data_IF_109636898270
#
_entry.id   IF_109636898270
#
_cell.length_a   1.000
_cell.length_b   1.000
_cell.length_c   1.000
_cell.angle_alpha   90.00
_cell.angle_beta   90.00
_cell.angle_gamma   90.00
#
_symmetry.space_group_name_H-M   'P 1'
#
loop_
_entity.id
_entity.type
_entity.pdbx_description
1 polymer ?
#
# COMPACT_ATOMS: atom_id res chain seq x y z
N UNK A 1 -16.01 13.96 5.54
CA UNK A 1 -14.85 13.95 5.31
C UNK A 1 -14.10 12.87 6.29
N UNK A 2 -15.31 11.67 6.83
CA UNK A 2 -15.00 10.70 7.65
C UNK A 2 -13.78 9.40 6.73
N UNK A 3 -15.00 9.42 5.73
CA UNK A 3 -14.51 7.75 5.15
C UNK A 3 -12.80 7.99 4.25
N UNK A 4 -12.47 9.30 3.92
CA UNK A 4 -11.36 9.28 3.04
C UNK A 4 -9.67 8.89 4.45
N UNK A 5 -10.17 9.42 5.57
CA UNK A 5 -9.08 9.12 6.67
C UNK A 5 -8.76 8.13 7.53
N UNK A 6 -9.95 7.20 7.12
CA UNK A 6 -10.48 5.59 7.38
C UNK A 6 -9.58 5.05 6.70
N UNK A 7 -10.12 5.31 5.03
CA UNK A 7 -9.44 4.65 4.05
C UNK A 7 -8.03 4.78 3.51
N UNK A 8 -7.02 6.01 4.07
CA UNK A 8 -5.94 6.34 4.15
C UNK A 8 -5.41 4.85 5.62
N UNK A 9 -6.16 5.21 6.21
CA UNK A 9 -5.41 4.34 7.48
C UNK A 9 -5.42 2.65 7.27
N UNK A 10 -6.52 2.18 6.42
CA UNK A 10 -6.19 1.14 5.67
C UNK A 10 -5.56 1.09 4.74
N UNK A 11 -4.85 2.19 3.77
CA UNK A 11 -3.78 2.06 2.88
C UNK A 11 -3.05 1.48 3.77
N UNK A 12 -2.40 2.42 5.20
CA UNK A 12 -0.97 2.09 5.80
C UNK A 12 -0.95 0.47 5.74
N UNK A 13 -1.82 0.33 7.02
CA UNK A 13 -2.17 -0.95 7.39
C UNK A 13 -1.90 -2.07 6.18
N UNK A 14 -2.77 -2.07 4.72
CA UNK A 14 -2.43 -2.99 4.23
C UNK A 14 -0.60 -3.09 3.26
N UNK A 15 -0.48 -1.66 3.50
CA UNK A 15 1.21 -1.58 3.16
C UNK A 15 2.37 -2.05 3.77
N UNK A 16 1.38 -1.87 5.32
CA UNK A 16 2.23 -2.83 6.19
C UNK A 16 2.05 -4.46 6.35
N UNK A 17 1.27 -4.73 6.18
CA UNK A 17 0.50 -6.18 5.87
C UNK A 17 1.31 -6.83 4.62
N UNK A 18 1.32 -5.96 3.64
CA UNK A 18 1.90 -6.54 2.48
C UNK A 18 3.69 -6.49 2.59
N UNK A 19 3.85 -5.98 3.54
CA UNK A 19 5.52 -6.08 3.17
C UNK A 19 5.70 -7.22 4.68
N UNK A 20 4.85 -7.44 5.66
CA UNK A 20 4.78 -8.44 6.18
C UNK A 20 4.35 -9.61 5.40
N UNK A 21 3.59 -10.01 4.70
CA UNK A 21 3.49 -11.00 3.55
C UNK A 21 4.67 -11.07 2.40
N UNK A 22 5.16 -9.91 2.21
CA UNK A 22 6.43 -10.01 1.48
C UNK A 22 7.20 -11.25 1.47
N UNK A 23 7.58 -11.71 2.19
CA UNK A 23 8.88 -12.76 2.94
C UNK A 23 8.48 -13.90 2.14
N UNK A 24 6.56 -13.99 2.03
CA UNK A 24 6.27 -15.44 2.06
C UNK A 24 5.77 -14.99 0.51
N UNK A 25 5.15 -13.83 0.14
CA UNK A 25 4.78 -13.62 -1.49
C UNK A 25 5.83 -13.31 -2.47
N UNK A 26 6.90 -12.97 -1.98
CA UNK A 26 8.39 -12.21 -2.42
C UNK A 26 8.08 -10.68 -3.33
N UNK A 27 7.05 -10.30 -3.22
CA UNK A 27 6.42 -9.04 -3.67
C UNK A 27 6.62 -7.87 -1.94
N UNK A 28 7.61 -7.11 -2.30
CA UNK A 28 8.35 -6.24 -1.38
C UNK A 28 7.83 -5.54 -2.04
N UNK A 29 6.85 -4.09 -1.43
CA UNK A 29 6.62 -2.62 -1.63
C UNK A 29 7.55 -1.67 -1.14
N UNK A 30 8.85 -1.45 -1.80
CA UNK A 30 9.46 -0.12 -0.82
C UNK A 30 8.76 0.60 0.01
N UNK A 31 8.73 1.24 0.99
CA UNK A 31 8.28 1.88 1.69
C UNK A 31 8.95 3.22 1.65
N UNK A 32 8.49 3.71 0.74
CA UNK A 32 9.06 5.55 -0.18
C UNK A 32 8.06 6.74 0.18
N UNK A 33 8.08 8.00 0.73
CA UNK A 33 7.55 8.91 0.55
C UNK A 33 6.06 8.86 -0.18
N UNK A 34 6.67 7.94 -1.87
CA UNK A 34 5.34 8.09 -2.81
C UNK A 34 4.42 7.04 -2.32
N UNK A 35 5.35 5.58 -1.51
CA UNK A 35 4.04 4.75 -1.33
C UNK A 35 3.45 5.43 0.02
N UNK A 36 4.20 5.72 0.43
CA UNK A 36 3.66 6.39 2.05
C UNK A 36 2.19 7.63 1.23
N UNK A 37 2.94 8.66 0.62
CA UNK A 37 1.66 9.20 -0.19
C UNK A 37 0.76 8.19 -0.50
N UNK A 38 0.95 7.27 -1.95
CA UNK A 38 0.04 6.81 -2.71
C UNK A 38 -0.75 6.09 -1.62
N UNK A 39 -0.65 5.74 -0.64
CA UNK A 39 -1.36 4.45 0.52
C UNK A 39 -2.27 5.82 1.30
N UNK A 40 -1.87 6.81 1.49
CA UNK A 40 -2.68 8.18 2.29
C UNK A 40 -3.58 8.80 1.34
N UNK A 41 -3.15 8.95 0.26
CA UNK A 41 -3.95 9.60 -0.47
C UNK A 41 -4.71 9.20 -1.22
N UNK A 42 -4.40 7.73 -1.89
CA UNK A 42 -5.32 7.10 -2.51
C UNK A 42 -6.04 6.30 -1.66
N UNK A 43 -5.70 5.52 -0.45
CA UNK A 43 -6.12 4.60 0.82
C UNK A 43 -6.04 3.05 -0.11
N UNK A 44 -6.65 2.16 0.15
CA UNK A 44 -6.84 0.32 -0.46
C UNK A 44 -6.13 0.65 -1.70
N UNK A 45 -6.96 1.20 -2.84
CA UNK A 45 -6.12 1.08 -3.92
C UNK A 45 -5.29 1.57 -4.71
N UNK A 46 -4.62 2.79 -4.03
CA UNK A 46 -3.42 3.38 -4.31
C UNK A 46 -2.73 1.93 -3.45
N UNK A 47 -2.76 1.30 -2.35
CA UNK A 47 -1.94 -0.08 -2.90
C UNK A 47 -1.60 -1.17 -3.42
N UNK A 48 -2.92 -1.56 -3.92
CA UNK A 48 -3.29 -2.67 -5.22
C UNK A 48 -2.51 -2.13 -6.12
N UNK A 49 -2.69 -0.58 -6.44
CA UNK A 49 -1.94 -0.36 -7.90
C UNK A 49 -0.64 -0.45 -7.37
N UNK A 50 0.04 -0.46 -6.59
CA UNK A 50 1.53 -0.07 -5.87
C UNK A 50 2.21 -1.63 -6.37
N UNK A 51 1.35 -2.90 -5.77
CA UNK A 51 1.46 -4.07 -5.81
C UNK A 51 1.50 -4.90 -7.32
N UNK A 52 0.28 -4.13 -7.81
CA UNK A 52 0.40 -4.54 -9.80
C UNK A 52 1.58 -4.29 -9.98
N UNK A 53 2.05 -2.81 -9.90
CA UNK A 53 2.98 -3.05 -11.11
C UNK A 53 4.18 -3.28 -9.62
N UNK A 54 4.91 -3.77 -9.08
CA UNK A 54 5.53 -4.63 -8.76
C UNK A 54 5.42 -6.14 -8.65
N UNK A 55 4.14 -6.08 -8.93
CA UNK A 55 3.83 -7.80 -9.55
C UNK A 55 4.22 -7.99 -11.14
N UNK A 56 4.13 -6.91 -11.69
CA UNK A 56 4.18 -6.68 -13.19
C UNK A 56 5.50 -6.31 -14.06
N UNK A 57 6.02 -5.87 -12.99
CA UNK A 57 8.23 -5.42 -13.38
C UNK A 57 8.84 -6.40 -12.35
#
# INVERSE_FOLDING_TARGET
MKGFLLSAALGFVALALVNLCGAYTGVLVPVNRLSLGAAGLLGVPGVTLLILLNAML
#
